data_IF_348130024397
#
_entry.id   IF_348130024397
#
_cell.length_a   1.000
_cell.length_b   1.000
_cell.length_c   1.000
_cell.angle_alpha   90.00
_cell.angle_beta   90.00
_cell.angle_gamma   90.00
#
_symmetry.space_group_name_H-M   'P 1'
#
loop_
_entity.id
_entity.type
_entity.pdbx_description
1 polymer ?
#
# COMPACT_ATOMS: atom_id res chain seq x y z
N UNK A 1 14.36 15.67 -4.48
CA UNK A 1 12.84 15.28 -3.85
C UNK A 1 13.31 16.73 -3.16
N UNK A 2 11.28 17.07 -3.36
CA UNK A 2 10.94 18.12 -2.32
C UNK A 2 11.41 18.30 -0.58
N UNK A 3 11.60 18.72 0.03
CA UNK A 3 11.66 18.54 1.44
C UNK A 3 11.27 18.48 2.49
N UNK A 4 9.69 18.95 2.20
CA UNK A 4 8.15 18.32 2.80
C UNK A 4 8.12 16.86 3.12
N UNK A 5 8.57 16.33 1.34
CA UNK A 5 8.42 14.80 1.36
C UNK A 5 9.39 13.80 2.27
N UNK A 6 10.39 14.85 2.12
CA UNK A 6 12.28 14.25 2.19
C UNK A 6 11.72 13.79 4.06
N UNK A 7 11.20 14.88 4.35
CA UNK A 7 11.07 14.42 6.13
C UNK A 7 10.02 14.26 6.56
N UNK A 8 8.82 13.89 5.72
CA UNK A 8 7.90 13.04 5.98
C UNK A 8 8.50 11.49 6.02
N UNK A 9 9.50 10.97 4.83
CA UNK A 9 9.89 9.75 4.35
C UNK A 9 11.12 9.76 5.54
N UNK A 10 11.64 10.55 5.96
CA UNK A 10 13.25 10.02 7.26
C UNK A 10 12.64 9.25 8.12
N UNK A 11 11.78 8.96 8.78
CA UNK A 11 11.75 8.04 9.88
C UNK A 11 11.70 6.77 9.37
N UNK A 12 11.32 6.15 7.95
CA UNK A 12 11.54 4.76 7.91
C UNK A 12 13.33 4.73 6.85
N UNK A 13 13.89 5.75 7.11
CA UNK A 13 15.13 4.94 6.46
C UNK A 13 15.88 4.26 7.13
N UNK A 14 16.27 3.97 8.32
CA UNK A 14 16.12 3.12 9.39
C UNK A 14 15.99 1.81 9.44
N UNK A 15 14.87 1.74 8.33
CA UNK A 15 14.00 0.34 7.55
C UNK A 15 14.89 0.04 6.61
N UNK A 16 15.77 0.40 6.19
CA UNK A 16 16.57 -0.18 4.74
C UNK A 16 17.99 0.30 4.99
N UNK A 17 18.79 -0.85 4.29
CA UNK A 17 20.06 -0.95 4.04
C UNK A 17 20.56 0.64 3.42
N UNK A 18 22.20 1.34 3.11
CA UNK A 18 22.46 2.79 2.71
C UNK A 18 21.74 2.39 1.25
N UNK A 19 22.14 1.54 0.67
CA UNK A 19 22.50 1.11 -0.60
C UNK A 19 21.14 0.72 -1.33
N UNK A 20 19.26 0.88 -0.43
CA UNK A 20 18.45 0.06 -0.73
C UNK A 20 18.31 1.49 -0.55
N UNK A 21 18.13 2.27 0.15
CA UNK A 21 17.29 3.71 0.53
C UNK A 21 16.92 4.57 -0.92
N UNK A 22 18.27 4.99 -1.46
CA UNK A 22 18.13 5.79 -2.95
C UNK A 22 17.03 5.45 -3.52
N UNK A 23 17.28 3.99 -4.18
CA UNK A 23 15.93 3.26 -4.76
C UNK A 23 14.99 3.36 -4.49
N UNK A 24 14.57 2.98 -3.03
CA UNK A 24 13.32 3.63 -2.30
C UNK A 24 12.20 4.56 -2.96
N UNK A 25 13.15 5.73 -2.10
CA UNK A 25 12.88 7.26 -2.80
C UNK A 25 12.63 7.25 -4.37
N UNK A 26 13.39 7.18 -4.98
CA UNK A 26 13.04 6.77 -6.84
C UNK A 26 11.87 5.63 -7.13
N UNK A 27 11.73 5.02 -6.63
CA UNK A 27 10.61 4.03 -6.94
C UNK A 27 9.40 5.07 -6.51
N UNK A 28 9.25 5.40 -4.97
CA UNK A 28 8.07 6.24 -4.26
C UNK A 28 7.94 7.37 -5.16
N UNK A 29 9.19 7.77 -5.43
CA UNK A 29 8.70 9.56 -6.39
C UNK A 29 7.74 8.94 -7.62
N UNK A 30 8.58 8.42 -8.10
CA UNK A 30 7.61 7.55 -9.55
C UNK A 30 6.50 6.84 -9.32
N UNK A 31 5.93 6.07 -8.44
CA UNK A 31 5.11 5.90 -8.28
C UNK A 31 3.46 6.58 -8.07
N UNK A 32 4.64 8.01 -7.33
CA UNK A 32 3.47 8.86 -6.71
C UNK A 32 3.04 9.66 -7.76
N UNK A 33 3.96 9.86 -9.02
CA UNK A 33 3.84 10.69 -10.25
C UNK A 33 3.57 9.91 -11.43
N UNK A 34 3.34 8.44 -11.45
CA UNK A 34 2.85 7.51 -12.28
C UNK A 34 1.24 8.22 -12.65
N UNK A 35 0.80 8.23 -14.30
CA UNK A 35 -0.34 8.43 -14.51
C UNK A 35 -0.83 7.07 -14.45
N UNK A 36 -0.69 6.14 -14.38
CA UNK A 36 -1.22 5.09 -14.74
C UNK A 36 -0.75 3.34 -13.33
N UNK A 37 -0.59 2.36 -13.99
CA UNK A 37 -0.26 0.91 -13.48
C UNK A 37 1.25 1.45 -12.83
N UNK A 38 1.50 1.52 -11.15
CA UNK A 38 2.42 1.61 -10.49
C UNK A 38 3.14 0.43 -10.55
N UNK A 39 3.73 0.12 -11.65
CA UNK A 39 5.23 -0.74 -11.87
C UNK A 39 6.21 0.08 -11.79
N UNK A 40 7.12 -0.63 -11.42
CA UNK A 40 8.61 -0.15 -11.67
C UNK A 40 9.40 0.28 -12.85
N UNK A 41 8.91 -0.55 -13.59
CA UNK A 41 9.33 -0.14 -15.24
C UNK A 41 8.39 1.72 -15.28
N UNK A 42 7.39 1.90 -14.93
CA UNK A 42 6.38 2.97 -14.94
C UNK A 42 6.73 4.01 -14.45
N UNK A 43 7.43 4.06 -12.94
CA UNK A 43 8.08 4.81 -12.15
C UNK A 43 9.78 5.58 -12.32
N UNK A 44 10.41 4.47 -12.64
CA UNK A 44 11.51 4.90 -13.67
C UNK A 44 11.25 5.40 -14.73
N UNK A 45 10.57 5.42 -15.16
CA UNK A 45 10.38 5.83 -17.07
C UNK A 45 9.73 7.41 -16.66
N UNK A 46 8.80 7.67 -15.87
CA UNK A 46 8.63 9.29 -15.18
C UNK A 46 9.73 9.93 -14.16
N UNK A 47 10.72 9.22 -13.55
CA UNK A 47 11.68 9.72 -12.97
C UNK A 47 13.08 9.50 -13.96
N UNK A 48 12.97 9.36 -15.44
CA UNK A 48 14.28 9.66 -16.39
C UNK A 48 15.20 8.67 -16.51
N UNK A 49 14.95 7.25 -15.92
CA UNK A 49 15.67 6.41 -15.68
C UNK A 49 15.26 5.12 -16.48
N UNK A 50 14.82 5.33 -17.31
CA UNK A 50 14.16 4.18 -18.21
C UNK A 50 15.28 3.05 -19.03
N UNK A 51 16.25 4.13 -19.36
CA UNK A 51 17.38 3.64 -20.26
C UNK A 51 18.67 3.62 -19.39
N UNK A 52 18.11 3.64 -18.00
CA UNK A 52 19.82 3.67 -17.26
C UNK A 52 20.09 2.36 -16.87
N UNK A 53 21.72 1.99 -16.92
CA UNK A 53 22.10 0.80 -16.69
C UNK A 53 21.95 0.57 -15.31
N UNK A 54 21.62 -0.96 -14.88
CA UNK A 54 21.33 -1.16 -13.46
C UNK A 54 19.78 -1.15 -13.27
N UNK A 55 18.76 -0.87 -14.51
CA UNK A 55 17.74 -1.30 -14.15
C UNK A 55 16.92 -2.53 -13.36
N UNK A 56 17.29 -2.92 -13.40
CA UNK A 56 16.80 -4.48 -12.39
C UNK A 56 17.30 -4.71 -11.06
N UNK A 57 18.45 -3.50 -10.76
CA UNK A 57 18.31 -3.52 -9.15
C UNK A 57 16.97 -2.70 -8.07
N UNK A 58 16.27 -1.69 -9.47
CA UNK A 58 15.06 -0.87 -8.67
C UNK A 58 14.01 -2.13 -8.18
N UNK A 59 14.20 -3.29 -9.72
CA UNK A 59 13.11 -4.96 -9.28
C UNK A 59 13.19 -5.85 -7.48
N UNK A 60 14.91 -5.69 -7.65
CA UNK A 60 15.77 -6.24 -6.39
C UNK A 60 15.34 -5.41 -5.25
N UNK A 61 14.76 -4.40 -5.14
CA UNK A 61 14.44 -3.52 -3.85
C UNK A 61 13.03 -4.09 -3.31
N UNK A 62 12.18 -4.71 -4.29
CA UNK A 62 10.62 -5.30 -4.12
C UNK A 62 10.94 -7.10 -3.91
N UNK A 63 12.00 -7.77 -4.80
CA UNK A 63 11.63 -9.08 -4.94
C UNK A 63 13.05 -10.04 -3.64
N UNK A 64 14.31 -8.88 -3.54
CA UNK A 64 15.35 -9.70 -2.73
C UNK A 64 16.01 -8.94 -1.72
N UNK A 65 15.28 -7.30 -1.50
CA UNK A 65 15.83 -6.74 -0.75
C UNK A 65 15.32 -6.93 0.77
N UNK A 66 15.69 -7.26 1.57
CA UNK A 66 15.70 -7.15 3.26
C UNK A 66 14.68 -6.49 3.68
N UNK A 67 14.08 -6.66 3.98
CA UNK A 67 13.11 -5.26 4.78
C UNK A 67 11.56 -5.70 5.41
N UNK A 68 11.38 -6.13 6.49
CA UNK A 68 10.23 -5.87 7.11
C UNK A 68 9.18 -4.94 6.84
N UNK A 69 7.96 -5.86 6.08
CA UNK A 69 6.81 -5.42 5.87
C UNK A 69 5.85 -4.58 6.97
N UNK A 70 5.97 -5.57 7.89
CA UNK A 70 4.92 -5.55 9.12
C UNK A 70 5.64 -4.22 9.89
N UNK A 71 6.86 -4.23 10.28
CA UNK A 71 7.37 -3.19 10.71
C UNK A 71 7.15 -2.12 9.71
N UNK A 72 7.60 -1.80 8.94
CA UNK A 72 7.12 -0.56 8.14
C UNK A 72 5.68 0.10 7.92
N UNK A 73 4.69 -0.68 8.00
CA UNK A 73 3.44 -0.44 8.31
C UNK A 73 2.95 -0.23 9.56
N UNK A 74 3.55 -0.88 10.30
CA UNK A 74 3.62 -0.28 12.19
C UNK A 74 3.61 1.18 11.97
N UNK A 75 5.48 1.04 11.69
CA UNK A 75 5.94 2.93 11.49
C UNK A 75 5.26 3.88 10.78
N UNK A 76 4.55 3.10 9.37
CA UNK A 76 3.65 4.25 8.67
C UNK A 76 2.69 4.18 9.80
N UNK A 77 1.40 3.63 10.40
CA UNK A 77 0.41 3.94 10.98
C UNK A 77 0.80 4.96 12.08
N UNK A 78 1.59 4.50 13.17
CA UNK A 78 2.00 5.46 13.78
C UNK A 78 2.26 6.94 13.83
N UNK A 79 2.66 6.85 12.64
CA UNK A 79 3.53 8.18 11.73
C UNK A 79 2.60 9.04 11.32
N UNK A 80 1.26 8.27 10.84
CA UNK A 80 -0.03 9.24 10.41
C UNK A 80 -0.92 9.72 11.24
N UNK A 81 -0.76 8.93 12.65
CA UNK A 81 -1.72 8.84 13.81
C UNK A 81 -1.32 10.04 14.57
N UNK A 82 0.17 10.11 14.61
CA UNK A 82 1.21 11.32 15.37
C UNK A 82 0.78 12.91 14.21
N UNK A 83 0.59 12.58 13.32
CA UNK A 83 0.90 13.60 12.57
C UNK A 83 -0.69 14.27 12.44
N UNK A 84 -1.79 13.34 12.13
CA UNK A 84 -2.78 13.88 11.59
C UNK A 84 -3.63 13.55 12.30
N UNK A 85 -3.71 12.79 13.50
CA UNK A 85 -4.70 12.57 14.48
C UNK A 85 -3.68 12.32 15.96
N UNK A 86 -2.89 13.03 16.55
CA UNK A 86 -2.54 13.77 17.93
C UNK A 86 -3.49 13.29 19.02
N UNK A 87 -4.48 14.19 18.85
CA UNK A 87 -5.64 14.02 19.69
C UNK A 87 -7.08 13.00 19.49
N UNK A 88 -7.65 12.58 19.77
CA UNK A 88 -8.79 12.00 19.81
C UNK A 88 -8.91 10.51 18.84
N UNK A 89 -10.30 9.86 19.59
CA UNK A 89 -10.31 8.91 18.73
C UNK A 89 -10.10 8.35 17.78
N UNK A 90 -9.66 7.01 17.32
CA UNK A 90 -9.10 6.44 15.99
C UNK A 90 -10.33 5.74 15.76
N UNK A 91 -10.42 5.68 14.61
CA UNK A 91 -11.40 4.93 14.00
C UNK A 91 -11.14 4.08 13.26
N UNK A 92 -11.43 2.30 13.35
CA UNK A 92 -10.98 1.69 12.21
C UNK A 92 -12.02 0.79 11.88
N UNK A 93 -11.89 0.94 10.64
CA UNK A 93 -12.91 0.11 9.94
C UNK A 93 -12.19 -1.20 9.25
N UNK A 94 -12.77 -2.45 9.69
CA UNK A 94 -12.57 -3.58 8.68
C UNK A 94 -13.23 -3.50 7.45
N UNK A 95 -11.86 -4.63 6.94
CA UNK A 95 -12.84 -5.13 5.70
C UNK A 95 -12.15 -6.38 5.38
N UNK A 96 -13.43 -7.36 4.72
CA UNK A 96 -12.72 -8.74 4.76
C UNK A 96 -12.82 -8.79 3.29
N UNK A 97 -12.40 -9.22 2.19
CA UNK A 97 -11.98 -9.04 0.94
C UNK A 97 -11.07 -10.75 0.72
N UNK A 98 -11.49 -11.19 -0.37
CA UNK A 98 -10.98 -12.58 -0.94
C UNK A 98 -10.36 -12.06 -2.24
N UNK A 99 -8.87 -12.51 -2.61
CA UNK A 99 -8.37 -12.58 -3.74
C UNK A 99 -8.21 -13.99 -4.46
N UNK A 100 -8.85 -13.99 -5.17
CA UNK A 100 -9.19 -15.24 -6.05
C UNK A 100 -7.72 -15.80 -6.73
N UNK A 101 -7.04 -16.60 -6.42
CA UNK A 101 -6.00 -17.07 -6.62
C UNK A 101 -6.11 -18.87 -6.65
N UNK A 102 -5.43 -19.16 -7.95
CA UNK A 102 -5.49 -20.79 -8.47
C UNK A 102 -4.32 -21.25 -8.59
N UNK A 103 -3.84 -22.19 -7.66
CA UNK A 103 -2.29 -22.61 -8.04
C UNK A 103 -2.14 -23.69 -6.67
N UNK A 104 -1.54 -25.16 -6.89
CA UNK A 104 -1.11 -25.80 -5.93
C UNK A 104 -0.48 -25.17 -4.92
N UNK A 105 0.82 -24.53 -5.50
CA UNK A 105 1.87 -23.95 -4.56
C UNK A 105 1.51 -22.84 -3.37
N UNK A 106 0.21 -22.40 -3.51
CA UNK A 106 0.06 -21.37 -2.66
C UNK A 106 -0.68 -21.73 -1.49
N UNK A 107 0.28 -21.69 -0.37
CA UNK A 107 0.82 -22.13 0.67
C UNK A 107 -0.83 -21.61 1.94
N UNK A 108 -0.98 -20.46 1.48
CA UNK A 108 -2.42 -20.24 2.49
C UNK A 108 -3.93 -20.17 2.15
N UNK A 109 -3.61 -21.22 0.28
CA UNK A 109 -5.14 -20.99 -0.23
C UNK A 109 -6.03 -21.56 0.47
N UNK A 110 -7.22 -20.96 1.03
CA UNK A 110 -8.69 -21.87 1.21
C UNK A 110 -9.50 -21.87 0.14
N UNK A 111 -10.46 -22.41 0.59
CA UNK A 111 -12.01 -21.98 -0.72
C UNK A 111 -13.11 -21.52 0.37
N UNK A 112 -13.54 -20.53 0.14
CA UNK A 112 -14.66 -19.42 0.74
C UNK A 112 -15.77 -19.29 -0.31
N UNK A 113 -16.74 -18.57 0.68
CA UNK A 113 -17.82 -18.80 -0.39
C UNK A 113 -17.59 -17.13 -1.16
N UNK A 114 -17.73 -16.98 -1.99
CA UNK A 114 -17.62 -15.95 -2.89
C UNK A 114 -18.99 -14.95 -2.48
N UNK A 115 -17.90 -13.37 -1.88
CA UNK A 115 -18.70 -12.70 -1.41
C UNK A 115 -19.85 -11.67 -2.71
N UNK A 116 -19.20 -11.67 -3.67
CA UNK A 116 -20.18 -10.90 -4.91
C UNK A 116 -20.62 -11.47 -5.93
N UNK A 117 -20.44 -13.29 -6.02
CA UNK A 117 -21.27 -13.83 -7.02
C UNK A 117 -22.07 -14.58 -5.96
N UNK A 118 -21.58 -15.11 -4.65
CA UNK A 118 -23.10 -15.83 -3.80
C UNK A 118 -24.20 -14.75 -3.35
N UNK A 119 -25.52 -15.11 -3.47
CA UNK A 119 -26.73 -14.32 -2.68
C UNK A 119 -27.17 -15.78 -1.91
N UNK A 120 -28.58 -14.48 -0.94
CA UNK A 120 -28.99 -15.85 0.20
C UNK A 120 -29.25 -16.91 -0.27
N UNK A 121 -29.95 -17.31 -1.64
CA UNK A 121 -30.15 -18.55 -2.23
C UNK A 121 -29.14 -19.25 -2.90
N UNK A 122 -28.44 -18.54 -3.45
CA UNK A 122 -27.27 -19.13 -4.37
C UNK A 122 -25.74 -19.17 -3.74
N UNK A 123 -25.33 -20.27 -3.56
CA UNK A 123 -23.84 -20.53 -3.02
C UNK A 123 -22.75 -21.07 -3.83
N UNK A 124 -21.89 -19.76 -3.99
CA UNK A 124 -20.66 -19.84 -4.98
C UNK A 124 -19.48 -20.00 -4.25
N UNK A 125 -19.06 -21.01 -4.43
CA UNK A 125 -17.53 -21.38 -3.84
C UNK A 125 -16.34 -20.58 -4.79
N UNK A 126 -15.32 -20.14 -3.93
CA UNK A 126 -13.87 -19.45 -4.92
C UNK A 126 -12.57 -20.11 -3.99
N UNK A 127 -12.15 -19.82 -4.85
CA UNK A 127 -10.67 -20.47 -4.20
C UNK A 127 -10.05 -19.22 -4.33
N UNK A 128 -9.29 -18.76 -3.24
CA UNK A 128 -8.40 -17.30 -2.98
C UNK A 128 -7.65 -17.86 -1.48
N UNK A 129 -7.03 -16.16 -1.15
CA UNK A 129 -6.37 -15.81 -0.39
C UNK A 129 -7.75 -15.06 0.39
N UNK A 130 -7.94 -15.12 1.76
CA UNK A 130 -8.62 -13.95 2.47
C UNK A 130 -8.11 -13.26 3.42
N UNK A 131 -8.32 -12.29 3.24
CA UNK A 131 -7.44 -10.55 3.57
C UNK A 131 -8.73 -10.59 4.72
N UNK A 132 -7.89 -10.00 5.86
CA UNK A 132 -8.67 -8.65 6.78
C UNK A 132 -7.59 -7.29 6.46
N UNK A 133 -8.17 -6.56 6.20
CA UNK A 133 -7.69 -5.02 5.94
C UNK A 133 -8.21 -4.42 6.92
N UNK A 134 -7.70 -3.22 7.71
CA UNK A 134 -8.06 -2.48 8.97
C UNK A 134 -7.45 -1.54 8.25
N UNK A 135 -8.48 -0.52 8.15
CA UNK A 135 -8.25 0.95 7.49
C UNK A 135 -8.75 1.66 8.60
N UNK A 136 -7.74 2.72 8.68
CA UNK A 136 -8.07 3.74 9.55
C UNK A 136 -8.35 5.10 9.22
N UNK A 137 -9.47 5.65 9.74
CA UNK A 137 -10.09 7.12 8.67
C UNK A 137 -9.57 8.04 9.88
N UNK A 138 -8.38 8.85 8.85
CA UNK A 138 -7.83 10.14 9.62
C UNK A 138 -8.56 11.21 8.70
N UNK A 139 -8.42 12.19 9.82
CA UNK A 139 -9.06 13.54 8.96
C UNK A 139 -7.73 14.21 8.16
N UNK A 140 -8.28 14.22 7.18
CA UNK A 140 -7.12 14.87 5.93
C UNK A 140 -7.72 16.71 5.59
N UNK A 141 -6.60 17.61 6.42
CA UNK A 141 -6.83 19.02 6.56
C UNK A 141 -6.98 19.86 5.32
N UNK A 142 -6.73 19.01 4.12
CA UNK A 142 -7.22 19.74 2.64
C UNK A 142 -8.11 19.34 1.97
N UNK A 143 -8.71 18.38 2.54
CA UNK A 143 -9.75 17.81 1.97
C UNK A 143 -11.10 18.11 2.13
N UNK A 144 -11.99 19.17 1.67
CA UNK A 144 -12.77 19.92 2.04
C UNK A 144 -13.98 18.58 2.79
N UNK A 145 -14.96 18.82 3.83
CA UNK A 145 -15.76 17.54 4.34
C UNK A 145 -16.98 18.41 3.21
N UNK A 146 -17.17 17.26 2.52
CA UNK A 146 -18.34 17.76 1.95
C UNK A 146 -19.27 16.66 3.06
N UNK A 147 -20.20 17.70 3.94
CA UNK A 147 -21.10 17.65 4.52
C UNK A 147 -22.04 16.76 3.77
N UNK A 148 -22.19 15.80 3.02
CA UNK A 148 -23.50 14.98 2.59
C UNK A 148 -24.85 15.26 3.39
N UNK A 149 -25.60 16.28 3.27
CA UNK A 149 -26.60 16.44 3.96
C UNK A 149 -27.41 15.14 3.34
N UNK A 150 -27.53 14.08 4.53
CA UNK A 150 -28.39 12.91 4.27
C UNK A 150 -30.18 13.70 4.24
N UNK A 151 -30.58 14.04 3.26
CA UNK A 151 -32.30 14.17 3.02
C UNK A 151 -33.24 12.89 3.42
N UNK A 152 -33.64 13.24 4.72
CA UNK A 152 -34.79 12.04 5.00
C UNK A 152 -36.02 12.70 4.35
#
# INVERSE_FOLDING_TARGET
MPPRLAAWLAPFRNSFTAAVWPRVLVLLAGALLAPGPRTVSAALRVMGLADQPGFGRYHEVLSEARWDGRLLARKLLRHLLDRLLPEGEVVIVPEDSIERRCGPRIRDRGIYRDPVRASRGFFVKTSGLRWLSLAVVLPIPWARRRAGRCRS
#
